data_IF_113067496807
#
_entry.id   IF_113067496807
#
_cell.length_a   1.000
_cell.length_b   1.000
_cell.length_c   1.000
_cell.angle_alpha   90.00
_cell.angle_beta   90.00
_cell.angle_gamma   90.00
#
_symmetry.space_group_name_H-M   'P 1'
#
loop_
_entity.id
_entity.type
_entity.pdbx_description
1 polymer ?
#
# COMPACT_ATOMS: atom_id res chain seq x y z
N UNK A 1 31.99 -20.89 0.31
CA UNK A 1 30.95 -20.39 -0.23
C UNK A 1 30.95 -18.98 -0.13
N UNK A 2 31.20 -18.53 -1.72
CA UNK A 2 31.91 -16.84 -1.47
C UNK A 2 30.75 -15.94 -1.19
N UNK A 3 30.82 -15.09 -0.80
CA UNK A 3 30.14 -13.70 -0.20
C UNK A 3 30.42 -12.84 -0.91
N UNK A 4 29.60 -11.90 -1.41
CA UNK A 4 29.66 -10.77 -2.19
C UNK A 4 29.02 -9.90 -1.48
N UNK A 5 29.39 -8.87 -1.33
CA UNK A 5 28.29 -7.27 -1.02
C UNK A 5 28.25 -6.63 -1.88
N UNK A 6 26.76 -6.51 -1.88
CA UNK A 6 26.20 -5.52 -2.84
C UNK A 6 26.14 -4.11 -2.19
N UNK A 7 26.41 -3.11 -2.76
CA UNK A 7 25.82 -1.54 -2.58
C UNK A 7 25.51 -0.71 -3.40
N UNK A 8 24.17 -0.17 -3.30
CA UNK A 8 23.58 0.74 -4.54
C UNK A 8 23.14 1.97 -3.76
N UNK A 9 22.90 3.03 -3.92
CA UNK A 9 22.44 4.36 -4.16
C UNK A 9 21.16 4.55 -4.41
N UNK A 10 20.32 4.57 -3.24
CA UNK A 10 18.85 5.20 -3.01
C UNK A 10 18.59 6.69 -3.03
N UNK A 11 17.51 6.93 -3.00
CA UNK A 11 16.75 8.08 -2.20
C UNK A 11 16.55 7.83 -1.28
N UNK A 12 16.53 8.70 -0.14
CA UNK A 12 16.31 8.79 1.63
C UNK A 12 14.86 8.24 1.44
N UNK A 13 14.05 8.88 1.20
CA UNK A 13 12.73 9.06 1.22
C UNK A 13 11.73 7.91 0.63
N UNK A 14 12.62 7.04 -0.61
CA UNK A 14 12.33 5.99 -1.20
C UNK A 14 12.59 4.57 -0.25
N UNK A 15 13.37 5.04 0.17
CA UNK A 15 14.31 3.75 1.40
C UNK A 15 13.16 3.88 2.57
N UNK A 16 12.90 4.68 2.99
CA UNK A 16 12.05 4.98 4.62
C UNK A 16 10.75 4.45 4.32
N UNK A 17 10.26 4.60 2.99
CA UNK A 17 8.62 4.14 2.38
C UNK A 17 8.75 3.23 2.05
N UNK A 18 10.03 2.23 1.67
CA UNK A 18 9.83 0.75 0.91
C UNK A 18 10.17 0.30 2.25
N UNK A 19 11.17 0.73 3.53
CA UNK A 19 11.06 0.05 4.68
C UNK A 19 10.00 0.09 5.35
N UNK A 20 8.95 0.42 5.18
CA UNK A 20 7.51 0.11 6.18
C UNK A 20 6.99 -1.18 5.87
N UNK A 21 6.75 -0.95 4.00
CA UNK A 21 6.48 -1.73 3.34
C UNK A 21 7.16 -3.57 3.92
N UNK A 22 8.60 -3.44 4.03
CA UNK A 22 9.24 -4.78 4.54
C UNK A 22 9.15 -5.19 5.71
N UNK A 23 9.13 -4.09 6.37
CA UNK A 23 8.89 -5.13 8.01
C UNK A 23 7.58 -5.21 8.03
N UNK A 24 7.05 -4.56 7.61
CA UNK A 24 5.46 -5.20 8.01
C UNK A 24 4.81 -6.34 7.53
N UNK A 25 5.79 -6.96 5.93
CA UNK A 25 6.06 -8.36 5.45
C UNK A 25 6.75 -9.05 6.07
N UNK A 26 7.52 -8.54 7.61
CA UNK A 26 8.39 -9.03 7.83
C UNK A 26 9.31 -9.57 7.52
N UNK A 27 10.50 -8.74 6.71
CA UNK A 27 11.57 -9.01 5.69
C UNK A 27 12.38 -8.20 6.48
N UNK A 28 13.94 -7.95 5.81
CA UNK A 28 14.39 -6.99 5.88
C UNK A 28 15.37 -6.66 4.28
N UNK A 29 15.40 -5.58 3.98
CA UNK A 29 16.05 -5.11 3.06
C UNK A 29 16.74 -6.20 1.98
N UNK A 30 18.10 -6.64 3.32
CA UNK A 30 19.06 -7.81 2.95
C UNK A 30 17.85 -8.92 2.68
N UNK A 31 17.03 -9.54 2.66
CA UNK A 31 15.88 -10.39 2.48
C UNK A 31 15.74 -10.72 0.95
N UNK A 32 14.63 -9.00 0.85
CA UNK A 32 14.36 -8.25 -0.74
C UNK A 32 15.52 -8.22 -2.00
N UNK A 33 16.73 -7.66 -1.42
CA UNK A 33 18.13 -7.79 -2.36
C UNK A 33 18.39 -9.35 -2.30
N UNK A 34 18.18 -9.88 -1.68
CA UNK A 34 18.58 -11.79 -1.86
C UNK A 34 17.87 -12.38 -2.78
N UNK A 35 16.51 -12.10 -2.61
CA UNK A 35 15.42 -13.23 -3.24
C UNK A 35 15.01 -12.44 -4.56
N UNK A 36 15.64 -10.86 -5.06
CA UNK A 36 15.46 -10.40 -6.04
C UNK A 36 16.68 -11.36 -7.36
N UNK A 37 17.74 -10.94 -6.30
CA UNK A 37 19.23 -11.58 -7.22
C UNK A 37 19.08 -13.28 -7.22
N UNK A 38 18.68 -14.08 -6.80
CA UNK A 38 18.33 -15.54 -6.75
C UNK A 38 17.40 -15.67 -8.01
N UNK A 39 16.46 -14.91 -7.56
CA UNK A 39 15.40 -15.02 -8.67
C UNK A 39 15.96 -14.77 -10.41
N UNK A 40 16.39 -13.54 -10.36
CA UNK A 40 17.31 -13.00 -11.99
C UNK A 40 18.17 -14.24 -11.85
N UNK A 41 19.15 -14.82 -11.14
CA UNK A 41 19.87 -15.90 -11.26
C UNK A 41 18.99 -17.48 -11.83
N UNK A 42 18.37 -17.40 -11.56
CA UNK A 42 17.06 -18.62 -11.40
C UNK A 42 16.29 -18.61 -13.00
N UNK A 43 16.08 -17.75 -12.96
CA UNK A 43 14.94 -17.34 -14.63
C UNK A 43 15.60 -16.34 -15.60
N UNK A 44 16.96 -15.62 -15.07
CA UNK A 44 17.36 -14.80 -16.50
C UNK A 44 16.92 -13.77 -16.49
N UNK A 45 16.06 -13.16 -15.66
CA UNK A 45 14.99 -12.05 -16.24
C UNK A 45 15.02 -11.13 -14.98
N UNK A 46 15.12 -9.49 -15.27
CA UNK A 46 15.18 -8.43 -14.57
C UNK A 46 13.43 -8.42 -14.31
N UNK A 47 13.37 -8.04 -12.98
CA UNK A 47 11.73 -7.93 -12.54
C UNK A 47 11.36 -6.56 -12.93
N UNK A 48 10.69 -6.30 -14.23
CA UNK A 48 10.22 -5.14 -14.97
C UNK A 48 9.32 -4.52 -13.49
N UNK A 49 10.24 -3.19 -13.64
CA UNK A 49 9.35 -2.04 -12.69
C UNK A 49 8.27 -1.52 -13.23
N UNK A 50 8.10 -1.21 -14.62
CA UNK A 50 7.12 -0.50 -15.10
C UNK A 50 6.17 -1.48 -14.87
N UNK A 51 5.81 -2.61 -15.26
CA UNK A 51 4.51 -2.97 -15.20
C UNK A 51 4.48 -3.10 -13.69
N UNK A 52 4.86 -3.07 -12.55
CA UNK A 52 4.50 -3.01 -11.19
C UNK A 52 3.70 -2.14 -10.72
N UNK A 53 4.84 -0.36 -11.72
CA UNK A 53 4.02 0.43 -11.48
C UNK A 53 2.40 0.88 -11.64
N UNK A 54 1.92 0.06 -13.09
CA UNK A 54 0.92 0.24 -13.75
C UNK A 54 0.04 -0.81 -12.45
N UNK A 55 0.48 -1.95 -12.22
CA UNK A 55 -0.44 -2.92 -11.37
C UNK A 55 -0.85 -1.62 -10.07
N UNK A 56 0.29 -0.85 -9.41
CA UNK A 56 -0.31 -0.53 -8.47
C UNK A 56 -0.78 0.84 -8.57
N UNK A 57 -0.70 1.48 -9.87
CA UNK A 57 -1.84 2.79 -9.86
C UNK A 57 -3.07 2.47 -9.56
N UNK A 58 -3.51 1.45 -10.41
CA UNK A 58 -4.85 0.75 -10.69
C UNK A 58 -5.51 -0.11 -8.78
N UNK A 59 -4.81 -0.72 -8.34
CA UNK A 59 -5.24 -0.70 -6.80
C UNK A 59 -5.04 0.20 -5.95
N UNK A 60 -4.37 1.29 -6.16
CA UNK A 60 -4.26 2.84 -5.16
C UNK A 60 -5.41 3.80 -6.21
N UNK A 61 -6.23 3.53 -6.45
CA UNK A 61 -7.17 4.40 -7.25
C UNK A 61 -8.10 5.09 -5.80
N UNK A 62 -8.03 5.62 -5.11
CA UNK A 62 -8.86 6.63 -3.98
C UNK A 62 -9.60 6.64 -4.59
N UNK A 63 -10.57 6.78 -5.59
CA UNK A 63 -11.80 7.03 -6.25
C UNK A 63 -12.57 5.66 -6.10
N UNK A 64 -12.16 4.60 -6.92
CA UNK A 64 -12.36 3.28 -6.16
C UNK A 64 -12.33 2.58 -5.42
N UNK A 65 -11.92 2.85 -4.65
CA UNK A 65 -11.39 2.35 -2.98
C UNK A 65 -12.39 2.81 -2.30
N UNK A 66 -13.07 4.65 -2.63
CA UNK A 66 -14.20 4.79 -2.69
C UNK A 66 -15.31 4.37 -3.01
N UNK A 67 -15.50 3.90 -4.22
CA UNK A 67 -16.67 2.92 -4.42
C UNK A 67 -16.61 1.79 -3.88
N UNK A 68 -15.52 0.96 -3.52
CA UNK A 68 -15.81 0.12 -3.07
C UNK A 68 -16.47 0.21 -1.79
N UNK A 69 -15.56 1.13 -0.75
CA UNK A 69 -16.33 1.55 0.68
C UNK A 69 -18.13 1.89 0.72
N UNK A 70 -18.40 2.62 -0.14
CA UNK A 70 -19.45 2.81 -0.41
C UNK A 70 -19.99 2.35 -0.58
N UNK A 71 -19.86 0.72 -1.57
CA UNK A 71 -20.56 -0.44 -1.88
C UNK A 71 -20.92 -1.29 -0.68
N UNK A 72 -19.61 -1.65 0.09
CA UNK A 72 -19.80 -2.27 1.43
C UNK A 72 -20.45 -1.53 2.68
N UNK A 73 -20.86 -0.28 2.39
CA UNK A 73 -21.40 0.14 3.97
C UNK A 73 -22.72 0.45 3.31
N UNK A 74 -23.53 0.41 2.06
CA UNK A 74 -24.76 0.28 2.41
C UNK A 74 -24.94 1.88 1.93
N UNK A 75 -26.28 1.95 1.76
CA UNK A 75 -27.34 3.09 1.89
C UNK A 75 -28.07 3.13 3.33
N UNK A 76 -27.30 3.60 4.26
CA UNK A 76 -27.88 4.03 5.68
C UNK A 76 -28.96 4.86 5.21
N UNK A 77 -30.75 3.91 5.41
CA UNK A 77 -31.89 4.98 5.61
C UNK A 77 -31.95 6.01 6.39
N UNK A 78 -31.43 5.64 7.62
CA UNK A 78 -31.50 6.62 8.80
C UNK A 78 -30.50 7.56 8.45
N UNK A 79 -29.47 7.20 8.25
CA UNK A 79 -28.54 8.80 7.53
C UNK A 79 -29.35 9.51 6.61
N UNK A 80 -29.54 9.44 5.75
CA UNK A 80 -30.35 9.75 4.45
C UNK A 80 -31.48 10.33 5.04
N UNK A 81 -32.38 9.61 6.46
CA UNK A 81 -33.24 11.01 6.72
C UNK A 81 -33.02 12.16 8.15
N UNK A 82 -31.61 12.18 8.20
CA UNK A 82 -31.60 13.21 9.14
C UNK A 82 -31.50 14.40 8.43
N UNK A 83 -31.98 15.33 9.35
CA UNK A 83 -31.27 16.38 9.08
C UNK A 83 -30.48 17.44 9.40
N UNK A 84 -29.97 18.87 8.61
CA UNK A 84 -28.76 18.66 8.91
C UNK A 84 -28.14 19.14 10.54
N UNK A 85 -29.11 19.26 11.73
CA UNK A 85 -28.62 19.95 12.58
C UNK A 85 -28.65 18.12 13.53
N UNK A 86 -29.39 17.57 13.10
CA UNK A 86 -29.62 15.98 13.50
C UNK A 86 -27.72 15.25 13.51
N UNK A 87 -27.58 15.51 12.08
CA UNK A 87 -26.35 14.98 11.51
C UNK A 87 -25.27 15.84 12.36
N UNK A 88 -25.42 16.63 12.40
CA UNK A 88 -24.30 17.50 13.56
C UNK A 88 -24.47 17.42 14.86
N UNK A 89 -25.19 16.99 15.67
CA UNK A 89 -25.35 16.22 16.78
C UNK A 89 -24.86 14.96 17.28
N UNK A 90 -25.47 13.81 15.94
CA UNK A 90 -24.90 12.77 16.21
C UNK A 90 -23.33 13.04 15.93
N UNK A 91 -22.92 13.73 14.67
CA UNK A 91 -21.18 13.49 14.84
C UNK A 91 -20.37 14.21 16.06
N UNK A 92 -21.13 15.35 16.87
CA UNK A 92 -20.63 15.76 18.36
C UNK A 92 -20.77 14.65 19.15
N UNK A 93 -22.15 14.33 19.58
CA UNK A 93 -21.82 13.03 20.25
C UNK A 93 -21.29 12.01 20.19
N UNK A 94 -20.41 11.25 18.91
CA UNK A 94 -19.34 10.62 18.92
C UNK A 94 -17.75 10.29 19.11
N UNK A 95 -17.75 12.09 18.91
CA UNK A 95 -16.53 12.07 19.56
C UNK A 95 -16.31 13.47 20.61
N UNK A 96 -17.32 13.67 21.53
CA UNK A 96 -17.39 14.11 22.43
C UNK A 96 -16.44 13.35 23.67
#
# INVERSE_FOLDING_TARGET
MATAVVSGRVDERVKARAEMFIHAAGLSAGDVIRMVWERIAQTGEIPDAAAALEEASDADDPVARLGELRTAFGASKELVSLTDAQMREMIAGRYA
#
